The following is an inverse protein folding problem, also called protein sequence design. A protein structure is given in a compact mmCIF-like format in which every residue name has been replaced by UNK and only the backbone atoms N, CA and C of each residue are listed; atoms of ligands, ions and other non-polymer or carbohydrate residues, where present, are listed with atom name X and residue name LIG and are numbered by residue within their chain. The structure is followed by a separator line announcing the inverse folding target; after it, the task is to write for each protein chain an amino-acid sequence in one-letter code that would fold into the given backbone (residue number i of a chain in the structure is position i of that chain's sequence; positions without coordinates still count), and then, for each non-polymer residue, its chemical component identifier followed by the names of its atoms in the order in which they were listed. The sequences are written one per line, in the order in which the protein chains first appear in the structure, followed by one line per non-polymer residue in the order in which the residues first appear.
data_IF_713298997286
#
_entry.id   IF_713298997286
#
_cell.length_a   1.000
_cell.length_b   1.000
_cell.length_c   1.000
_cell.angle_alpha   90.00
_cell.angle_beta   90.00
_cell.angle_gamma   90.00
#
_symmetry.space_group_name_H-M   'P 1'
#
loop_
_entity.id
_entity.type
_entity.pdbx_description
1 polymer ?
#
# COMPACT_ATOMS: atom_id res chain seq x y z
N UNK A 1 -9.49 -5.72 22.18
CA UNK A 1 -9.35 -5.50 21.00
C UNK A 1 -10.47 -4.05 20.76
N UNK A 2 -9.99 -3.02 20.67
CA UNK A 2 -10.70 -1.93 20.19
C UNK A 2 -10.02 -0.37 20.91
N UNK A 3 -9.03 -0.20 20.55
CA UNK A 3 -8.54 1.13 20.76
C UNK A 3 -8.45 2.21 20.16
N UNK A 4 -9.20 2.80 21.55
CA UNK A 4 -9.73 4.28 20.41
C UNK A 4 -8.58 5.15 19.31
N UNK A 5 -9.11 6.24 18.71
CA UNK A 5 -7.97 6.71 18.00
C UNK A 5 -6.67 7.68 18.82
N UNK A 6 -7.16 7.86 20.16
CA UNK A 6 -6.11 8.42 21.10
C UNK A 6 -5.35 7.47 21.57
N UNK A 7 -5.47 6.27 21.41
CA UNK A 7 -4.60 5.16 22.80
C UNK A 7 -3.24 4.89 21.45
N UNK A 8 -3.45 5.50 20.17
CA UNK A 8 -2.56 5.07 19.28
C UNK A 8 -1.26 5.99 20.09
N UNK A 9 -0.10 5.22 19.90
CA UNK A 9 1.04 5.54 20.51
C UNK A 9 2.10 6.13 18.40
N UNK A 10 2.82 6.90 19.02
CA UNK A 10 3.83 7.11 18.20
C UNK A 10 4.20 5.82 17.37
N UNK A 11 4.86 4.63 18.03
CA UNK A 11 5.39 3.68 17.83
C UNK A 11 4.36 2.78 16.92
N UNK A 12 3.23 2.59 17.15
CA UNK A 12 2.24 1.71 16.87
C UNK A 12 2.10 2.57 15.25
N UNK A 13 2.20 4.13 15.34
CA UNK A 13 1.67 4.72 13.71
C UNK A 13 2.95 4.37 13.00
N UNK A 14 4.03 4.58 13.41
CA UNK A 14 5.08 4.45 12.87
C UNK A 14 5.25 2.72 12.25
N UNK A 15 4.80 1.73 13.05
CA UNK A 15 5.21 0.57 12.79
C UNK A 15 4.08 0.18 11.58
N UNK A 16 3.03 0.31 12.21
CA UNK A 16 1.79 0.09 10.61
C UNK A 16 2.15 0.89 9.27
N UNK A 17 2.37 2.08 9.34
CA UNK A 17 3.38 2.73 8.32
C UNK A 17 4.14 2.12 7.53
N UNK A 18 5.28 2.13 8.11
CA UNK A 18 6.24 1.34 8.05
C UNK A 18 6.40 -0.26 7.07
N UNK A 19 5.61 -0.95 8.55
CA UNK A 19 5.18 -2.28 7.55
C UNK A 19 3.99 -2.34 6.27
N UNK A 20 2.84 -1.38 6.06
CA UNK A 20 2.42 -1.76 5.26
C UNK A 20 1.67 -0.61 3.67
N UNK A 21 2.55 -0.03 4.09
CA UNK A 21 3.12 1.47 3.42
C UNK A 21 4.17 1.34 2.68
N UNK A 22 5.00 2.16 3.52
CA UNK A 22 6.34 2.35 3.28
C UNK A 22 7.37 1.06 2.79
N UNK A 23 7.35 0.23 3.21
CA UNK A 23 7.90 -0.78 2.33
C UNK A 23 7.75 -1.28 1.09
N UNK A 24 6.21 -1.43 1.18
CA UNK A 24 4.95 -1.48 -0.24
C UNK A 24 5.95 -0.72 -1.18
N UNK A 25 6.02 0.45 -1.03
CA UNK A 25 6.60 1.96 -1.52
C UNK A 25 7.97 1.65 -2.17
N UNK A 26 8.99 1.01 -1.08
CA UNK A 26 10.23 1.15 -1.76
C UNK A 26 10.56 0.11 -2.61
N UNK A 27 9.62 -1.29 -2.50
CA UNK A 27 9.78 -2.58 -2.96
C UNK A 27 9.49 -2.22 -4.45
N UNK A 28 8.71 -1.08 -4.54
CA UNK A 28 7.93 -1.08 -6.18
C UNK A 28 9.22 0.16 -6.88
N UNK A 29 9.71 0.52 -6.09
CA UNK A 29 10.92 1.68 -6.61
C UNK A 29 11.93 0.48 -6.91
N UNK A 30 12.46 -0.23 -6.29
CA UNK A 30 13.44 -1.43 -6.62
C UNK A 30 12.48 -2.30 -7.38
N UNK A 31 11.88 -2.89 -7.22
CA UNK A 31 11.17 -4.01 -8.30
C UNK A 31 10.91 -3.58 -9.83
N UNK A 32 10.84 -1.79 -10.12
CA UNK A 32 10.63 -1.09 -11.02
C UNK A 32 11.22 -1.34 -12.47
N UNK A 33 13.09 -1.28 -12.14
CA UNK A 33 13.33 -1.78 -13.45
C UNK A 33 13.52 -3.07 -13.46
N UNK A 34 13.29 -4.23 -12.85
CA UNK A 34 13.20 -5.71 -12.80
C UNK A 34 12.07 -5.83 -13.61
N UNK A 35 11.14 -5.31 -13.36
CA UNK A 35 9.86 -5.65 -14.25
C UNK A 35 9.77 -4.71 -15.74
N UNK A 36 9.94 -3.68 -15.52
CA UNK A 36 10.28 -2.94 -16.92
C UNK A 36 11.46 -3.88 -17.71
N UNK A 37 12.43 -4.49 -17.43
CA UNK A 37 13.13 -5.21 -18.33
C UNK A 37 12.49 -6.57 -18.30
N UNK A 38 11.27 -7.30 -17.80
CA UNK A 38 10.67 -8.74 -17.71
C UNK A 38 9.69 -8.54 -19.32
N UNK A 39 9.53 -7.22 -19.11
CA UNK A 39 8.04 -7.01 -20.46
C UNK A 39 7.02 -7.82 -19.72
N UNK A 40 6.92 -8.92 -18.86
CA UNK A 40 5.62 -9.31 -18.68
C UNK A 40 5.47 -9.22 -16.97
N UNK A 41 6.53 -8.55 -16.02
CA UNK A 41 6.26 -8.39 -14.75
C UNK A 41 5.20 -7.78 -13.71
N UNK A 42 4.54 -8.44 -12.87
CA UNK A 42 3.87 -7.98 -12.06
C UNK A 42 3.58 -7.73 -10.49
N UNK A 43 3.58 -6.41 -10.06
CA UNK A 43 3.14 -6.54 -8.33
C UNK A 43 1.57 -6.33 -8.00
N UNK A 44 1.50 -7.19 -7.43
CA UNK A 44 -0.33 -7.77 -6.59
C UNK A 44 0.32 -6.92 -4.99
N UNK A 45 -0.30 -5.82 -4.58
CA UNK A 45 -0.63 -5.63 -3.46
C UNK A 45 -1.78 -5.71 -2.61
N UNK A 46 -1.62 -6.73 -1.42
CA UNK A 46 -2.39 -7.24 -0.52
C UNK A 46 -3.56 -5.99 0.29
N UNK A 47 -5.06 -5.71 -0.62
CA UNK A 47 -5.49 -4.80 0.37
C UNK A 47 -6.31 -5.18 1.99
N UNK A 48 -7.12 -4.43 2.23
CA UNK A 48 -7.84 -4.52 2.86
C UNK A 48 -9.28 -4.10 2.99
N UNK A 49 -11.02 -4.11 3.14
CA UNK A 49 -12.06 -3.50 3.36
C UNK A 49 -11.63 -2.35 4.07
N UNK A 50 -10.80 -2.47 5.45
CA UNK A 50 -10.31 -1.11 6.19
C UNK A 50 -9.88 -0.38 5.50
N UNK A 51 -9.00 -0.45 4.51
CA UNK A 51 -8.48 0.85 2.80
C UNK A 51 -9.86 1.53 2.57
N UNK A 52 -11.07 0.63 2.46
CA UNK A 52 -12.16 1.37 1.59
C UNK A 52 -13.21 2.10 2.57
N UNK A 53 -13.30 1.52 3.94
CA UNK A 53 -14.01 2.24 5.03
C UNK A 53 -13.59 1.99 6.14
N UNK A 54 -13.93 3.04 6.94
CA UNK A 54 -13.01 3.26 8.07
C UNK A 54 -13.75 2.28 9.10
N UNK A 55 -12.95 1.56 9.77
CA UNK A 55 -13.76 0.57 10.51
C UNK A 55 -13.36 1.08 12.17
N UNK A 56 -14.14 0.98 12.94
CA UNK A 56 -13.99 1.51 14.63
C UNK A 56 -13.04 0.66 14.94
N UNK A 57 -12.03 1.80 15.73
CA UNK A 57 -10.51 0.99 16.72
C UNK A 57 -9.53 0.58 15.36
N UNK A 58 -9.25 0.53 14.18
CA UNK A 58 -8.13 0.54 13.20
C UNK A 58 -7.65 1.56 12.57
N UNK A 59 -8.11 2.96 12.80
CA UNK A 59 -7.95 3.66 11.81
C UNK A 59 -6.60 4.27 11.36
N UNK A 60 -5.68 3.80 12.11
CA UNK A 60 -4.02 3.94 11.57
C UNK A 60 -3.88 2.77 10.54
N UNK A 61 -4.61 1.51 10.72
CA UNK A 61 -4.56 0.12 10.17
C UNK A 61 -5.06 0.61 8.50
N UNK A 62 -6.77 1.25 8.47
CA UNK A 62 -7.14 1.65 7.85
C UNK A 62 -6.15 2.89 6.88
N UNK A 63 -5.88 3.71 7.39
CA UNK A 63 -5.10 4.65 6.94
C UNK A 63 -3.69 4.24 6.20
N UNK A 64 -3.33 3.01 6.43
CA UNK A 64 -1.83 2.25 6.37
C UNK A 64 -2.21 1.83 4.32
N UNK A 65 -3.41 0.73 4.94
CA UNK A 65 -4.24 -0.15 3.89
C UNK A 65 -4.64 1.20 2.67
N UNK A 66 -5.44 2.02 2.88
CA UNK A 66 -5.72 3.16 1.55
C UNK A 66 -4.77 3.56 1.03
N UNK A 67 -3.35 4.04 1.64
CA UNK A 67 -2.56 5.00 1.38
C UNK A 67 -1.90 4.10 -0.01
N UNK A 68 -1.02 2.50 0.47
CA UNK A 68 -0.97 1.63 -0.17
C UNK A 68 -1.30 1.77 -1.56
N UNK A 69 -2.89 1.55 -1.76
CA UNK A 69 -3.57 1.41 -2.74
C UNK A 69 -3.54 2.81 -3.34
N UNK A 70 -3.82 3.98 -3.02
CA UNK A 70 -3.64 5.07 -3.87
C UNK A 70 -2.46 5.76 -4.37
N UNK A 71 -1.31 5.28 -3.62
CA UNK A 71 0.01 5.28 -3.80
C UNK A 71 0.36 4.46 -4.93
N UNK A 72 -0.16 3.43 -5.08
CA UNK A 72 0.12 2.74 -6.44
C UNK A 72 -0.55 2.96 -7.49
N UNK A 73 -1.82 3.60 -7.48
CA UNK A 73 -2.11 4.66 -8.56
C UNK A 73 -1.37 5.63 -8.98
N UNK A 74 -0.91 6.49 -8.10
CA UNK A 74 0.63 7.18 -8.22
C UNK A 74 1.73 6.91 -9.34
N UNK A 75 1.95 5.89 -8.55
CA UNK A 75 3.57 5.27 -8.98
C UNK A 75 2.89 4.54 -10.43
N UNK A 76 1.94 4.33 -10.48
CA UNK A 76 1.25 3.87 -11.53
C UNK A 76 1.06 4.83 -13.14
N UNK A 77 0.85 5.67 -12.70
CA UNK A 77 0.87 7.06 -13.13
C UNK A 77 1.65 7.57 -13.57
N UNK A 78 3.01 7.70 -12.38
CA UNK A 78 4.25 7.72 -13.15
C UNK A 78 4.88 6.45 -14.07
N UNK A 79 4.66 5.77 -14.30
CA UNK A 79 5.23 4.19 -15.04
C UNK A 79 4.31 4.21 -16.24
N UNK A 80 4.00 4.96 -16.93
CA UNK A 80 3.36 4.44 -18.27
C UNK A 80 3.95 3.40 -19.54
N UNK A 81 3.95 2.36 -19.00
CA UNK A 81 5.03 1.31 -19.73
C UNK A 81 4.50 -0.07 -19.54
N UNK A 82 3.93 -0.24 -18.02
CA UNK A 82 4.14 -1.56 -17.76
C UNK A 82 2.62 -1.71 -18.65
N UNK A 83 2.56 -2.94 -19.43
CA UNK A 83 1.24 -3.99 -19.41
C UNK A 83 0.15 -4.10 -18.50
N UNK A 84 -1.01 -3.31 -19.36
CA UNK A 84 -2.00 -3.88 -18.14
C UNK A 84 -2.25 -4.85 -17.93
N UNK A 85 -1.92 -5.53 -17.21
CA UNK A 85 -2.01 -6.89 -16.96
C UNK A 85 -2.76 -6.68 -15.57
N UNK A 86 -3.81 -7.31 -15.18
CA UNK A 86 -4.29 -8.01 -13.91
C UNK A 86 -4.08 -6.84 -12.81
N UNK A 87 -5.40 -6.62 -12.41
CA UNK A 87 -5.05 -5.82 -11.10
C UNK A 87 -5.90 -6.47 -9.96
N UNK A 88 -5.54 -7.75 -9.52
CA UNK A 88 -6.18 -8.75 -8.32
C UNK A 88 -6.00 -7.47 -7.17
N UNK A 89 -6.74 -6.99 -6.51
CA UNK A 89 -6.86 -6.71 -5.15
C UNK A 89 -7.02 -7.53 -4.29
#
# INVERSE_FOLDING_TARGET
MGDNATEYTYEDFKTLMGTNFESAYHLCQLAHPLLKASANGSIVFNSSVAGLMSLPYNSIYAASKGKSYRSWNTVRQNIDQIKPSRILI
#
